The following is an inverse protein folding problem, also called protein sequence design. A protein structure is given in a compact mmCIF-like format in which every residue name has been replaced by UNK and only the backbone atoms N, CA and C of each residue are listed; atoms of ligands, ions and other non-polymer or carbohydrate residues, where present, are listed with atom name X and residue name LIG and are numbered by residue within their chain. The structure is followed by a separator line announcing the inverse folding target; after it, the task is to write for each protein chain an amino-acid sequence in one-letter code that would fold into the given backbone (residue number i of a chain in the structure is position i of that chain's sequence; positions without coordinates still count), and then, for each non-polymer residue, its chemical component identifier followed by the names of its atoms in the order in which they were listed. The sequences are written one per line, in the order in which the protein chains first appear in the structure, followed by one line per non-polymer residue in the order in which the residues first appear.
data_IF_109497200393
#
_entry.id   IF_109497200393
#
_cell.length_a   1.000
_cell.length_b   1.000
_cell.length_c   1.000
_cell.angle_alpha   90.00
_cell.angle_beta   90.00
_cell.angle_gamma   90.00
#
_symmetry.space_group_name_H-M   'P 1'
#
loop_
_entity.id
_entity.type
_entity.pdbx_description
1 polymer ?
#
# COMPACT_ATOMS: atom_id res chain seq x y z
N UNK A 1 29.84 8.73 39.52
CA UNK A 1 28.38 8.12 38.99
C UNK A 1 27.79 8.82 37.93
N UNK A 2 27.67 8.05 36.89
CA UNK A 2 26.74 7.96 35.75
C UNK A 2 26.34 8.94 34.80
N UNK A 3 27.81 9.06 33.78
CA UNK A 3 27.62 9.56 32.74
C UNK A 3 26.78 8.43 31.54
N UNK A 4 25.68 7.72 31.66
CA UNK A 4 25.40 6.95 30.90
C UNK A 4 23.89 7.49 30.43
N UNK A 5 23.26 7.21 29.16
CA UNK A 5 22.00 6.97 28.68
C UNK A 5 20.99 8.16 28.46
N UNK A 6 21.78 9.75 27.99
CA UNK A 6 21.28 10.63 27.49
C UNK A 6 20.91 10.71 25.60
N UNK A 7 21.74 10.11 25.35
CA UNK A 7 22.11 10.14 23.81
C UNK A 7 21.40 9.08 22.65
N UNK A 8 20.47 8.00 23.45
CA UNK A 8 19.89 7.05 22.58
C UNK A 8 18.53 7.27 22.25
N UNK A 9 17.91 8.40 22.65
CA UNK A 9 16.30 8.41 22.67
C UNK A 9 15.97 9.75 21.51
N UNK A 10 16.79 10.02 20.97
CA UNK A 10 16.74 10.75 19.40
C UNK A 10 17.18 10.60 18.24
N UNK A 11 17.65 9.51 18.22
CA UNK A 11 18.18 8.57 16.65
C UNK A 11 16.73 7.69 16.12
N UNK A 12 15.47 7.42 16.78
CA UNK A 12 14.61 6.59 16.74
C UNK A 12 13.56 7.16 16.07
N UNK A 13 13.34 8.95 15.74
CA UNK A 13 12.49 9.07 15.04
C UNK A 13 12.73 9.58 13.95
N UNK A 14 14.09 9.44 13.34
CA UNK A 14 14.45 9.72 11.73
C UNK A 14 14.45 8.22 11.01
N UNK A 15 13.90 7.08 11.25
CA UNK A 15 13.55 5.89 10.61
C UNK A 15 12.35 6.55 10.14
N UNK A 16 11.99 7.41 9.57
CA UNK A 16 10.62 7.48 8.37
C UNK A 16 11.39 7.31 7.39
N UNK A 17 10.93 6.20 7.02
CA UNK A 17 11.03 5.48 5.79
C UNK A 17 10.61 5.91 4.63
N UNK A 18 11.48 7.57 3.84
CA UNK A 18 10.67 7.75 2.80
C UNK A 18 9.58 6.70 1.88
N UNK A 19 8.70 7.21 2.11
CA UNK A 19 7.41 6.73 1.75
C UNK A 19 7.25 6.96 -0.04
N UNK A 20 7.16 6.12 -0.48
CA UNK A 20 7.73 6.62 -2.37
C UNK A 20 5.95 6.86 -3.13
N UNK A 21 5.20 7.36 -1.74
CA UNK A 21 3.83 7.37 -2.38
C UNK A 21 3.39 8.75 -1.42
N UNK A 22 2.64 9.57 -1.88
CA UNK A 22 1.79 10.28 -1.04
C UNK A 22 1.27 10.53 -0.33
N UNK A 23 1.51 10.24 1.20
CA UNK A 23 1.12 9.95 2.62
C UNK A 23 0.89 11.11 2.82
N UNK A 24 -0.57 11.14 3.42
CA UNK A 24 -0.52 12.25 4.60
C UNK A 24 -0.53 11.97 6.02
N UNK A 25 -0.50 12.97 6.35
CA UNK A 25 0.47 13.13 7.58
C UNK A 25 -0.63 12.38 8.92
N UNK A 26 -2.19 12.51 8.36
CA UNK A 26 -3.38 12.20 8.88
C UNK A 26 -4.15 11.03 8.84
N UNK A 27 -4.43 11.00 7.76
CA UNK A 27 -4.99 9.76 6.60
C UNK A 27 -4.45 9.93 5.62
N UNK A 28 -4.69 9.26 4.31
CA UNK A 28 -4.02 8.70 3.58
C UNK A 28 -5.67 8.13 2.83
N UNK A 29 -5.47 8.79 1.66
CA UNK A 29 -6.95 7.86 0.70
C UNK A 29 -6.17 8.39 -0.44
N UNK A 30 -5.32 7.73 -1.39
CA UNK A 30 -5.32 7.87 -2.54
C UNK A 30 -5.02 6.61 -3.54
N UNK A 31 -5.65 7.04 -5.24
CA UNK A 31 -5.58 5.95 -5.82
C UNK A 31 -4.55 6.21 -6.58
N UNK A 32 -3.73 5.77 -7.25
CA UNK A 32 -2.18 5.50 -7.83
C UNK A 32 -2.31 4.43 -8.55
N UNK A 33 -1.86 5.07 -10.16
CA UNK A 33 -1.76 3.86 -11.03
C UNK A 33 -0.34 3.21 -10.66
N UNK A 34 -0.84 1.87 -11.04
CA UNK A 34 1.03 1.20 -11.27
C UNK A 34 1.43 1.04 -12.75
N UNK A 35 0.44 0.82 -13.23
CA UNK A 35 0.88 0.21 -14.82
C UNK A 35 -0.33 0.53 -15.80
N UNK A 36 -0.34 1.03 -16.92
CA UNK A 36 -1.98 1.16 -17.52
C UNK A 36 -1.71 2.41 -18.83
N UNK A 37 -2.42 1.71 -19.79
CA UNK A 37 -2.66 2.88 -20.75
C UNK A 37 -4.63 3.04 -20.56
N UNK A 38 -4.75 4.46 -20.99
CA UNK A 38 -6.19 4.64 -20.04
C UNK A 38 -7.29 3.73 -21.86
N UNK A 39 -7.15 2.40 -21.33
CA UNK A 39 -8.05 1.42 -22.27
C UNK A 39 -9.59 0.53 -21.92
N UNK A 40 -10.26 0.93 -22.17
CA UNK A 40 -11.52 0.11 -21.83
C UNK A 40 -11.49 -1.42 -21.18
N UNK A 41 -12.10 -1.66 -20.10
CA UNK A 41 -11.59 -2.87 -19.78
C UNK A 41 -13.42 -3.45 -19.35
N UNK A 42 -13.01 -4.48 -19.26
CA UNK A 42 -14.23 -5.44 -19.40
C UNK A 42 -14.62 -6.70 -18.40
N UNK A 43 -13.26 -6.95 -17.60
CA UNK A 43 -13.07 -7.24 -16.19
C UNK A 43 -11.74 -6.27 -14.70
N UNK A 44 -12.50 -6.38 -14.07
CA UNK A 44 -12.09 -5.99 -12.59
C UNK A 44 -11.68 -6.54 -11.81
N UNK A 45 -10.50 -7.10 -11.34
CA UNK A 45 -10.16 -7.97 -10.03
C UNK A 45 -9.72 -7.51 -9.08
N UNK A 46 -9.74 -7.76 -7.77
CA UNK A 46 -9.27 -7.24 -6.48
C UNK A 46 -8.41 -7.70 -5.62
N UNK A 47 -7.25 -7.55 -4.85
CA UNK A 47 -6.87 -7.74 -3.91
C UNK A 47 -5.97 -7.38 -2.62
N UNK A 48 -6.66 -7.20 -1.65
CA UNK A 48 -6.50 -6.20 -0.28
C UNK A 48 -5.17 -7.06 0.44
N UNK A 49 -4.42 -6.15 0.85
CA UNK A 49 -3.62 -6.30 2.16
C UNK A 49 -3.84 -4.97 3.13
N UNK A 50 -3.32 -5.70 4.83
CA UNK A 50 -3.38 -4.76 5.78
C UNK A 50 -2.41 -4.86 5.97
N UNK A 51 -1.80 -3.70 6.92
CA UNK A 51 -1.46 -3.53 8.06
C UNK A 51 -1.32 -2.80 8.84
N UNK A 52 -0.88 -3.31 10.08
CA UNK A 52 -1.22 -2.88 11.91
C UNK A 52 -0.20 -2.86 12.53
N UNK A 53 -0.38 -1.10 12.92
CA UNK A 53 1.08 -0.39 13.76
C UNK A 53 2.32 -0.26 13.02
N UNK A 54 2.55 -1.02 11.35
CA UNK A 54 3.56 -0.58 10.72
C UNK A 54 4.55 -2.03 11.22
N UNK A 55 4.03 -3.07 12.05
CA UNK A 55 4.92 -4.25 12.94
C UNK A 55 4.18 -5.25 12.51
N UNK A 56 2.69 -5.00 11.54
CA UNK A 56 2.36 -6.45 11.30
C UNK A 56 1.77 -6.07 9.98
N UNK A 57 1.99 -6.93 9.08
CA UNK A 57 2.04 -6.68 7.50
C UNK A 57 1.01 -7.68 7.57
N UNK A 58 -0.53 -8.09 6.98
CA UNK A 58 -1.03 -9.38 6.59
C UNK A 58 -2.16 -9.28 5.33
N UNK A 59 -1.95 -10.25 4.45
CA UNK A 59 -2.57 -10.82 3.39
C UNK A 59 -1.97 -10.72 2.22
N UNK A 60 -2.56 -11.16 1.19
CA UNK A 60 -2.21 -11.11 -0.53
C UNK A 60 -2.57 -10.21 -1.03
N UNK A 61 -2.06 -9.04 -1.54
CA UNK A 61 -2.58 -7.94 -2.47
C UNK A 61 -1.53 -8.36 -4.03
N UNK A 62 -1.22 -9.14 -4.32
CA UNK A 62 -0.56 -9.47 -5.53
C UNK A 62 -0.94 -9.26 -6.77
N UNK A 63 -0.74 -8.41 -7.62
CA UNK A 63 -1.14 -9.08 -9.03
C UNK A 63 -2.30 -10.03 -9.29
N UNK A 64 -1.31 -11.46 -9.63
CA UNK A 64 -1.80 -12.65 -10.08
C UNK A 64 -3.18 -12.81 -9.07
N UNK A 65 -3.25 -12.52 -7.87
CA UNK A 65 -4.58 -12.50 -6.94
C UNK A 65 -5.37 -12.06 -7.48
N UNK A 66 -5.31 -10.52 -7.77
CA UNK A 66 -6.10 -9.71 -8.30
C UNK A 66 -6.86 -9.86 -9.42
N UNK A 67 -5.82 -10.59 -10.29
CA UNK A 67 -6.28 -11.21 -11.64
C UNK A 67 -7.01 -12.39 -11.57
N UNK A 68 -6.76 -13.44 -10.70
CA UNK A 68 -7.30 -14.34 -10.69
C UNK A 68 -8.81 -14.48 -10.25
N UNK A 69 -9.03 -13.33 -9.06
CA UNK A 69 -10.43 -13.09 -8.48
C UNK A 69 -11.56 -12.56 -9.49
N UNK A 70 -10.72 -11.61 -10.11
CA UNK A 70 -11.72 -10.91 -11.63
C UNK A 70 -11.70 -11.74 -12.95
N UNK A 71 -10.99 -12.93 -12.97
CA UNK A 71 -10.64 -13.56 -14.13
C UNK A 71 -10.30 -13.18 -15.47
N UNK A 72 -9.37 -12.06 -14.81
CA UNK A 72 -8.67 -11.07 -15.70
C UNK A 72 -7.45 -11.97 -16.72
N UNK A 73 -7.53 -12.35 -18.01
CA UNK A 73 -6.42 -13.05 -18.57
C UNK A 73 -5.52 -12.00 -19.14
N UNK A 74 -6.11 -11.02 -19.74
CA UNK A 74 -5.16 -9.76 -20.23
C UNK A 74 -5.13 -8.53 -19.06
N UNK A 75 -3.96 -8.50 -19.09
CA UNK A 75 -3.51 -7.10 -18.06
C UNK A 75 -3.11 -5.84 -18.24
N UNK A 76 -4.69 -5.20 -18.53
CA UNK A 76 -4.38 -3.77 -19.18
C UNK A 76 -4.09 -2.64 -18.42
N UNK A 77 -4.61 -2.19 -17.24
CA UNK A 77 -4.33 -1.69 -16.27
C UNK A 77 -4.36 -2.52 -14.64
N UNK A 78 -3.24 -1.58 -14.09
CA UNK A 78 -3.06 -1.99 -12.41
C UNK A 78 -2.90 -0.49 -11.86
N UNK A 79 -3.89 -0.89 -11.14
CA UNK A 79 -3.73 0.63 -9.78
C UNK A 79 -3.41 0.19 -7.99
N UNK A 80 -3.77 0.94 -7.89
CA UNK A 80 -2.95 1.00 -6.23
C UNK A 80 -4.04 2.56 -5.53
N UNK A 81 -4.80 1.07 -4.61
CA UNK A 81 -5.66 2.46 -3.79
C UNK A 81 -4.95 1.95 -2.50
N UNK A 82 -4.70 3.14 -1.48
CA UNK A 82 -3.58 3.01 -0.39
C UNK A 82 -4.86 3.76 0.44
N UNK A 83 -5.89 3.05 1.86
CA UNK A 83 -6.08 3.71 2.47
C UNK A 83 -5.14 3.66 3.81
N UNK A 84 -4.61 4.45 4.26
CA UNK A 84 -3.86 4.83 5.74
C UNK A 84 -4.81 5.49 6.37
N UNK A 85 -5.01 5.33 7.60
CA UNK A 85 -5.57 5.71 8.93
C UNK A 85 -4.72 6.19 9.88
N UNK A 86 -4.50 7.07 10.28
CA UNK A 86 -3.81 7.52 11.78
C UNK A 86 -2.27 7.02 11.09
N UNK A 87 -1.62 6.62 10.52
CA UNK A 87 -0.38 5.82 10.36
C UNK A 87 -0.28 4.45 11.20
N UNK A 88 -1.56 4.02 12.08
CA UNK A 88 -1.40 2.81 12.66
C UNK A 88 -2.42 1.93 12.07
N UNK A 89 -3.05 2.02 10.71
CA UNK A 89 -3.68 1.05 9.92
C UNK A 89 -3.64 1.74 8.19
N UNK A 90 -3.15 0.50 7.49
CA UNK A 90 -3.06 0.43 5.98
C UNK A 90 -3.41 -0.38 5.72
N UNK A 91 -4.72 -0.20 4.98
CA UNK A 91 -5.27 -0.84 3.43
C UNK A 91 -4.83 -0.94 2.77
N UNK A 92 -4.05 -1.75 1.48
CA UNK A 92 -3.54 -1.56 0.45
C UNK A 92 -4.64 -2.66 -0.61
N UNK A 93 -5.31 -2.16 -1.62
CA UNK A 93 -5.83 -2.87 -2.81
C UNK A 93 -5.28 -2.25 -3.91
N UNK A 94 -4.71 -3.73 -4.47
CA UNK A 94 -4.60 -3.87 -6.00
C UNK A 94 -5.32 -4.31 -6.99
N UNK A 95 -6.10 -3.27 -7.48
CA UNK A 95 -7.27 -3.26 -8.61
C UNK A 95 -6.35 -3.74 -10.00
N UNK A 96 -6.80 -4.57 -10.19
CA UNK A 96 -6.33 -5.21 -11.72
C UNK A 96 -7.45 -5.07 -12.93
N UNK A 97 -7.46 -4.45 -14.19
CA UNK A 97 -8.28 -4.53 -15.09
C UNK A 97 -8.10 -4.73 -16.33
N UNK A 98 -8.78 -5.46 -16.99
CA UNK A 98 -8.31 -5.99 -18.56
C UNK A 98 -9.53 -7.07 -19.01
N UNK A 99 -9.31 -7.94 -19.74
CA UNK A 99 -10.35 -8.73 -20.51
C UNK A 99 -10.00 -9.96 -19.98
#
# INVERSE_FOLDING_TARGET
MRLKSASVCLGVLMSGCASSSPTGALVTMVTMPVSGNDVQYSKEGRASCWSFFSLVATGNCSVEKAAKSGGVTKIKMVSRETNNFLGIFSKYTTIVQGD
#
